data_IF_346970006829
#
_entry.id   IF_346970006829
#
_cell.length_a   1.000
_cell.length_b   1.000
_cell.length_c   1.000
_cell.angle_alpha   90.00
_cell.angle_beta   90.00
_cell.angle_gamma   90.00
#
_symmetry.space_group_name_H-M   'P 1'
#
loop_
_entity.id
_entity.type
_entity.pdbx_description
1 polymer ?
#
# COMPACT_ATOMS: atom_id res chain seq x y z
N UNK A 1 -18.52 7.26 29.08
CA UNK A 1 -17.45 7.43 28.33
C UNK A 1 -15.89 7.09 29.71
N UNK A 2 -15.98 6.85 30.45
CA UNK A 2 -15.24 7.33 32.12
C UNK A 2 -13.91 5.60 31.44
N UNK A 3 -14.74 4.52 31.69
CA UNK A 3 -13.84 3.55 32.27
C UNK A 3 -13.08 2.79 31.40
N UNK A 4 -13.40 1.95 30.35
CA UNK A 4 -12.75 2.12 29.08
C UNK A 4 -11.34 2.68 28.64
N UNK A 5 -11.57 3.83 28.85
CA UNK A 5 -11.06 4.87 28.44
C UNK A 5 -9.42 5.29 29.49
N UNK A 6 -10.14 5.21 30.48
CA UNK A 6 -9.01 5.55 31.84
C UNK A 6 -8.32 3.78 32.00
N UNK A 7 -9.09 2.77 31.63
CA UNK A 7 -8.39 1.61 31.78
C UNK A 7 -7.41 1.59 30.61
N UNK A 8 -7.76 1.74 29.10
CA UNK A 8 -6.86 2.32 28.42
C UNK A 8 -5.34 2.77 28.32
N UNK A 9 -5.84 4.06 29.47
CA UNK A 9 -4.50 5.30 29.50
C UNK A 9 -3.46 4.21 30.72
N UNK A 10 -4.16 3.49 32.01
CA UNK A 10 -3.85 3.14 32.88
C UNK A 10 -2.17 2.03 32.30
N UNK A 11 -3.22 1.06 31.23
CA UNK A 11 -2.29 -0.13 31.11
C UNK A 11 -1.41 0.25 29.99
N UNK A 12 -1.75 1.60 29.20
CA UNK A 12 -0.51 2.49 28.50
C UNK A 12 1.15 3.35 28.98
N UNK A 13 -0.13 3.64 30.40
CA UNK A 13 1.37 4.68 31.57
C UNK A 13 2.34 3.65 31.56
N UNK A 14 2.72 2.61 31.77
CA UNK A 14 4.35 2.54 32.05
C UNK A 14 4.91 2.14 30.45
N UNK A 15 3.99 1.90 29.84
CA UNK A 15 4.68 2.06 28.71
C UNK A 15 5.21 2.92 28.02
N UNK A 16 4.58 4.32 28.00
CA UNK A 16 5.05 5.58 28.02
C UNK A 16 6.28 5.88 28.44
N UNK A 17 6.12 5.56 29.60
CA UNK A 17 7.96 6.09 30.40
C UNK A 17 8.90 5.04 29.89
N UNK A 18 8.71 3.63 29.41
CA UNK A 18 9.32 2.88 28.75
C UNK A 18 9.95 3.48 27.47
N UNK A 19 8.78 4.36 26.63
CA UNK A 19 9.42 4.78 25.52
C UNK A 19 10.52 5.66 25.54
N UNK A 20 10.58 6.44 26.95
CA UNK A 20 10.95 7.69 26.61
C UNK A 20 12.22 7.44 27.78
N UNK A 21 12.56 5.95 27.95
CA UNK A 21 13.70 5.37 28.48
C UNK A 21 14.90 4.60 27.34
N UNK A 22 13.91 4.69 26.13
CA UNK A 22 14.80 3.99 25.07
C UNK A 22 15.05 4.98 23.92
N UNK A 23 14.77 6.15 24.05
CA UNK A 23 15.79 7.01 23.50
C UNK A 23 14.71 6.66 21.70
N UNK A 24 13.07 6.64 22.17
CA UNK A 24 12.70 7.23 20.62
C UNK A 24 12.00 8.35 20.70
N UNK A 25 12.80 9.09 18.95
CA UNK A 25 12.24 10.56 18.70
C UNK A 25 11.11 11.16 19.25
N UNK A 26 10.97 12.03 20.27
CA UNK A 26 9.68 12.44 21.02
C UNK A 26 8.91 12.76 18.87
N UNK A 27 7.47 11.90 19.40
CA UNK A 27 6.47 12.78 18.76
C UNK A 27 6.12 14.71 18.87
N UNK A 28 6.70 15.44 17.85
CA UNK A 28 6.13 16.68 17.82
C UNK A 28 6.69 17.08 16.40
N UNK A 29 5.78 17.35 15.97
CA UNK A 29 5.78 17.84 14.53
C UNK A 29 6.72 18.62 13.68
N UNK A 30 7.60 17.62 12.60
CA UNK A 30 7.78 17.35 11.49
C UNK A 30 6.43 17.28 10.40
N UNK A 31 5.83 18.40 10.28
CA UNK A 31 4.90 18.37 9.57
C UNK A 31 5.07 19.67 8.67
N UNK A 32 6.17 19.69 7.01
CA UNK A 32 5.97 21.22 6.39
C UNK A 32 7.33 21.33 5.90
N UNK A 33 8.78 21.12 6.41
CA UNK A 33 9.68 21.84 5.90
C UNK A 33 10.73 20.74 5.02
N UNK A 34 10.38 19.24 4.96
CA UNK A 34 11.43 18.27 4.29
C UNK A 34 11.29 18.20 3.08
N UNK A 35 9.69 18.54 2.46
CA UNK A 35 9.51 18.28 0.97
C UNK A 35 9.93 19.76 0.09
N UNK A 36 10.20 20.79 1.09
CA UNK A 36 10.66 22.10 -0.13
C UNK A 36 12.14 22.11 -0.37
N UNK A 37 13.04 21.20 0.87
CA UNK A 37 14.64 21.22 0.65
C UNK A 37 14.61 20.09 -0.13
N UNK A 38 14.54 18.76 -0.11
CA UNK A 38 14.99 17.77 -1.25
C UNK A 38 14.19 18.11 -3.04
N UNK A 39 13.32 18.79 -3.13
CA UNK A 39 13.57 19.35 -4.21
C UNK A 39 14.44 20.02 -4.71
N UNK A 40 15.54 20.83 -4.47
CA UNK A 40 16.62 21.76 -4.25
C UNK A 40 18.20 20.65 -4.08
N UNK A 41 18.04 19.93 -3.67
CA UNK A 41 18.56 19.06 -3.39
C UNK A 41 18.97 17.83 -4.36
N UNK A 42 18.03 17.24 -5.15
CA UNK A 42 17.93 16.56 -6.44
C UNK A 42 18.06 17.35 -7.75
N UNK A 43 18.82 18.27 -7.57
CA UNK A 43 19.25 19.38 -8.70
C UNK A 43 20.92 19.26 -9.53
N UNK A 44 21.57 18.80 -8.65
CA UNK A 44 23.21 18.23 -8.88
C UNK A 44 23.46 17.02 -9.63
N UNK A 45 23.48 16.63 -11.02
CA UNK A 45 24.63 15.19 -11.29
C UNK A 45 25.05 14.18 -10.04
N UNK A 46 23.88 13.05 -10.66
CA UNK A 46 24.65 12.08 -11.03
C UNK A 46 24.07 10.83 -11.57
N UNK A 47 24.53 10.19 -12.39
CA UNK A 47 23.64 9.34 -13.42
C UNK A 47 22.76 8.01 -12.55
N UNK A 48 22.07 7.40 -13.00
CA UNK A 48 21.43 5.75 -12.96
C UNK A 48 22.10 5.17 -12.10
N UNK A 49 23.19 5.11 -11.30
CA UNK A 49 23.51 4.06 -11.07
C UNK A 49 23.14 3.95 -9.66
N UNK A 50 23.53 4.88 -8.73
CA UNK A 50 22.91 5.82 -7.31
C UNK A 50 21.74 4.28 -6.70
N UNK A 51 20.72 4.10 -7.57
CA UNK A 51 19.55 3.53 -7.29
C UNK A 51 19.01 2.28 -7.20
N UNK A 52 20.27 1.18 -7.48
CA UNK A 52 19.89 0.00 -6.67
C UNK A 52 19.81 -0.39 -5.83
N UNK A 53 19.41 0.28 -4.79
CA UNK A 53 18.96 -0.02 -3.27
C UNK A 53 18.64 1.01 -2.29
N UNK A 54 16.73 1.66 -2.58
CA UNK A 54 16.58 1.11 -1.67
C UNK A 54 16.22 0.18 -0.61
N UNK A 55 17.68 0.55 0.07
CA UNK A 55 18.46 -0.75 1.42
C UNK A 55 17.18 -0.64 1.84
N UNK A 56 16.89 -2.32 2.58
CA UNK A 56 15.75 -2.07 3.93
C UNK A 56 16.26 -1.47 4.64
N UNK A 57 15.53 0.11 4.90
CA UNK A 57 16.68 0.66 5.88
C UNK A 57 15.24 0.85 7.37
N UNK A 58 15.47 -0.19 8.34
CA UNK A 58 15.01 -0.07 9.36
C UNK A 58 14.46 -1.64 8.98
N UNK A 59 15.12 -2.49 9.81
CA UNK A 59 14.88 -3.98 10.20
C UNK A 59 13.38 -3.59 11.72
N UNK A 60 12.64 -3.30 11.44
CA UNK A 60 11.17 -3.72 12.72
C UNK A 60 11.78 -4.99 12.96
N UNK A 61 11.90 -5.20 14.56
CA UNK A 61 12.37 -6.81 14.48
C UNK A 61 10.99 -7.94 14.61
N UNK A 62 9.85 -6.87 14.51
CA UNK A 62 8.88 -8.08 14.22
C UNK A 62 7.75 -7.88 12.67
N UNK A 63 8.35 -6.98 11.99
CA UNK A 63 7.90 -6.69 10.69
C UNK A 63 8.49 -6.06 9.62
N UNK A 64 8.29 -6.18 8.80
CA UNK A 64 9.27 -5.42 7.39
C UNK A 64 8.39 -4.08 7.12
N UNK A 65 9.70 -2.91 7.79
CA UNK A 65 9.45 -1.73 7.00
C UNK A 65 10.11 -1.27 6.22
N UNK A 66 9.59 -0.77 5.08
CA UNK A 66 10.26 -0.15 4.16
C UNK A 66 11.03 1.44 4.10
N UNK A 67 11.93 1.59 3.78
CA UNK A 67 12.67 2.57 3.18
C UNK A 67 11.37 3.55 2.44
N UNK A 68 11.67 5.00 2.75
CA UNK A 68 10.79 5.69 1.91
C UNK A 68 11.40 6.16 0.33
N UNK A 69 10.76 5.38 -0.52
CA UNK A 69 11.20 5.47 -1.89
C UNK A 69 11.34 7.15 -2.25
N UNK A 70 12.76 6.36 -3.07
CA UNK A 70 13.45 8.17 -3.91
C UNK A 70 12.29 7.90 -5.42
N UNK A 71 11.79 9.73 -5.48
CA UNK A 71 11.35 9.75 -6.82
C UNK A 71 12.67 10.19 -8.08
N UNK A 72 12.23 9.30 -8.98
CA UNK A 72 13.31 9.56 -9.68
C UNK A 72 12.67 10.14 -11.09
N UNK A 73 11.29 11.02 -11.28
CA UNK A 73 11.12 11.55 -12.67
C UNK A 73 11.93 13.01 -12.88
N UNK A 74 11.79 12.67 -14.18
CA UNK A 74 12.54 14.22 -14.73
C UNK A 74 11.68 15.57 -14.32
N UNK A 75 12.12 16.17 -13.92
CA UNK A 75 11.59 17.68 -14.03
C UNK A 75 11.02 18.16 -14.86
N UNK A 76 9.43 18.78 -15.03
CA UNK A 76 9.00 19.57 -16.37
C UNK A 76 9.65 20.68 -16.78
N UNK A 77 10.55 21.59 -16.26
CA UNK A 77 11.00 22.85 -16.77
C UNK A 77 12.23 22.65 -17.85
N UNK A 78 12.82 20.77 -17.55
CA UNK A 78 14.24 20.48 -18.31
C UNK A 78 13.47 20.05 -19.40
N UNK A 79 12.09 20.03 -19.71
CA UNK A 79 11.31 18.54 -20.68
C UNK A 79 12.01 19.20 -22.25
N UNK A 80 13.39 18.75 -22.87
CA UNK A 80 13.76 18.79 -23.93
C UNK A 80 13.01 18.05 -25.68
N UNK A 81 13.13 18.50 -26.57
CA UNK A 81 12.92 17.68 -28.01
C UNK A 81 12.71 16.52 -27.45
N UNK A 82 14.33 16.36 -27.90
CA UNK A 82 14.91 15.03 -27.74
C UNK A 82 13.92 13.55 -27.00
N UNK A 83 14.12 14.32 -25.24
CA UNK A 83 13.24 13.65 -24.14
C UNK A 83 11.96 13.38 -25.35
N UNK A 84 11.25 14.33 -25.29
CA UNK A 84 10.16 14.25 -25.90
C UNK A 84 9.34 13.67 -27.13
N UNK A 85 10.54 13.30 -27.67
CA UNK A 85 10.88 12.35 -28.73
C UNK A 85 11.28 10.75 -27.89
N UNK A 86 11.81 10.80 -27.18
CA UNK A 86 11.61 9.94 -25.84
C UNK A 86 10.86 8.97 -25.51
N UNK A 87 9.67 9.89 -25.31
CA UNK A 87 8.13 9.73 -24.17
C UNK A 87 6.95 9.55 -25.51
N UNK A 88 7.19 9.94 -26.81
CA UNK A 88 6.35 9.50 -27.74
C UNK A 88 6.72 8.05 -28.19
N UNK A 89 7.89 7.75 -28.48
CA UNK A 89 8.30 6.66 -28.79
C UNK A 89 7.95 5.39 -27.80
N UNK A 90 8.01 5.89 -26.64
CA UNK A 90 6.99 4.99 -25.25
C UNK A 90 5.83 5.04 -25.66
N UNK A 91 4.85 5.83 -25.82
CA UNK A 91 3.57 6.16 -26.03
C UNK A 91 3.61 5.37 -27.51
N UNK A 92 3.80 5.05 -28.26
CA UNK A 92 3.73 4.28 -29.50
C UNK A 92 3.31 3.02 -28.62
N UNK A 93 3.73 2.33 -28.17
CA UNK A 93 3.20 1.04 -26.93
C UNK A 93 1.92 0.74 -26.81
N UNK A 94 1.72 2.23 -26.40
CA UNK A 94 -0.15 1.97 -26.21
C UNK A 94 -0.96 1.82 -27.24
N UNK A 95 -0.54 2.48 -27.93
CA UNK A 95 -1.54 2.66 -29.23
C UNK A 95 -1.28 1.90 -30.39
N UNK A 96 -0.26 0.66 -30.24
CA UNK A 96 -0.07 -0.45 -30.99
C UNK A 96 0.02 -1.67 -30.06
N UNK A 97 -1.03 -1.47 -28.83
CA UNK A 97 -0.80 -2.99 -27.85
C UNK A 97 -2.26 -3.85 -28.40
N UNK A 98 -2.14 -4.95 -28.93
CA UNK A 98 -2.94 -5.85 -29.08
C UNK A 98 -4.11 -6.32 -27.83
N UNK A 99 -5.15 -5.69 -27.55
CA UNK A 99 -5.54 -6.39 -26.22
C UNK A 99 -6.16 -7.16 -26.72
N UNK A 100 -6.15 -8.09 -25.52
CA UNK A 100 -6.85 -9.51 -26.07
C UNK A 100 -8.49 -9.71 -24.88
N UNK A 101 -9.16 -10.11 -26.61
CA UNK A 101 -10.51 -9.89 -25.68
C UNK A 101 -11.06 -11.17 -24.59
N UNK A 102 -10.19 -12.21 -25.12
CA UNK A 102 -10.73 -13.25 -24.06
C UNK A 102 -9.04 -13.41 -23.08
N UNK A 103 -9.53 -13.12 -22.11
CA UNK A 103 -8.58 -13.59 -20.90
C UNK A 103 -8.08 -14.40 -20.84
N UNK A 104 -7.38 -15.39 -20.13
CA UNK A 104 -6.85 -17.08 -19.94
C UNK A 104 -8.17 -17.19 -18.34
N UNK A 105 -9.01 -18.17 -18.34
CA UNK A 105 -9.64 -18.11 -17.42
C UNK A 105 -9.31 -18.35 -16.04
N UNK A 106 -8.24 -18.79 -15.76
CA UNK A 106 -7.99 -19.34 -14.64
C UNK A 106 -7.00 -18.02 -14.02
N UNK A 107 -7.14 -16.86 -14.66
CA UNK A 107 -6.34 -15.47 -14.05
C UNK A 107 -7.53 -15.30 -13.11
N UNK A 108 -6.71 -14.18 -11.91
CA UNK A 108 -7.92 -12.85 -11.61
C UNK A 108 -7.59 -12.02 -12.16
N UNK A 109 -9.24 -11.32 -12.32
CA UNK A 109 -9.34 -9.90 -13.47
C UNK A 109 -7.47 -9.14 -12.91
N UNK A 110 -7.71 -8.61 -11.52
CA UNK A 110 -6.26 -7.71 -11.52
C UNK A 110 -5.27 -8.26 -12.21
N UNK A 111 -4.84 -9.39 -12.50
CA UNK A 111 -3.44 -9.97 -12.94
C UNK A 111 -2.79 -9.26 -14.48
N UNK A 112 -4.33 -9.89 -14.68
CA UNK A 112 -4.90 -9.82 -16.25
C UNK A 112 -4.57 -8.09 -16.71
N UNK A 113 -5.15 -6.96 -15.84
CA UNK A 113 -4.72 -6.07 -15.89
C UNK A 113 -3.50 -5.42 -15.18
N UNK A 114 -3.12 -6.06 -14.86
CA UNK A 114 -1.65 -5.51 -14.40
C UNK A 114 -0.60 -5.91 -15.28
N UNK A 115 -0.68 -7.08 -16.43
CA UNK A 115 -0.03 -7.41 -17.29
C UNK A 115 0.00 -6.34 -18.93
N UNK A 116 -1.54 -6.39 -18.60
CA UNK A 116 -1.44 -5.02 -19.41
C UNK A 116 -0.79 -3.41 -19.14
N UNK A 117 -0.64 -3.54 -18.02
CA UNK A 117 -0.10 -2.20 -17.24
C UNK A 117 1.21 -1.99 -17.46
N UNK A 118 2.23 -3.70 -17.11
CA UNK A 118 3.56 -3.45 -17.34
C UNK A 118 3.74 -3.33 -18.47
N UNK A 119 3.38 -3.85 -19.57
CA UNK A 119 3.48 -4.18 -20.99
C UNK A 119 3.69 -2.59 -21.61
N UNK A 120 2.43 -2.15 -20.92
CA UNK A 120 2.45 -0.18 -21.55
C UNK A 120 3.73 0.80 -20.78
N UNK A 121 3.98 0.42 -19.47
CA UNK A 121 4.54 1.34 -18.88
C UNK A 121 6.09 0.92 -18.98
N UNK A 122 5.77 -0.56 -19.16
CA UNK A 122 6.93 -1.50 -19.21
C UNK A 122 7.81 -1.30 -17.76
N UNK A 123 8.35 -3.32 -18.09
CA UNK A 123 9.45 -3.15 -16.57
C UNK A 123 10.52 -3.39 -16.37
N UNK A 124 11.12 -3.60 -18.11
CA UNK A 124 13.01 -3.64 -18.45
C UNK A 124 13.18 -2.12 -17.76
N UNK A 125 14.63 -2.56 -17.45
CA UNK A 125 15.30 -1.52 -17.35
C UNK A 125 15.57 -0.63 -18.92
N UNK A 126 15.58 0.97 -17.75
CA UNK A 126 15.19 1.67 -19.29
C UNK A 126 14.30 2.35 -18.99
N UNK A 127 13.32 1.29 -18.67
CA UNK A 127 11.50 2.63 -18.73
C UNK A 127 11.42 3.65 -17.43
N UNK A 128 10.76 5.01 -17.98
CA UNK A 128 10.34 5.83 -17.10
C UNK A 128 9.81 5.19 -15.93
N UNK A 129 8.82 3.47 -15.97
CA UNK A 129 8.06 3.75 -14.65
C UNK A 129 8.32 2.40 -14.31
N UNK A 130 9.49 1.53 -14.56
CA UNK A 130 9.62 0.55 -14.18
C UNK A 130 10.01 0.69 -12.61
N UNK A 131 10.75 2.02 -12.46
CA UNK A 131 10.63 1.54 -10.39
C UNK A 131 9.81 1.82 -9.69
N UNK A 132 8.90 2.73 -10.25
CA UNK A 132 7.24 2.72 -10.02
C UNK A 132 6.47 1.41 -9.74
N UNK A 133 6.82 1.01 -10.73
CA UNK A 133 6.20 -0.54 -10.42
C UNK A 133 6.55 -1.55 -9.52
N UNK A 134 7.83 -1.81 -10.12
CA UNK A 134 8.91 -2.28 -8.73
C UNK A 134 8.59 -1.75 -7.31
N UNK A 135 8.74 -0.58 -6.81
CA UNK A 135 8.37 0.24 -6.04
C UNK A 135 6.64 -0.47 -5.16
N UNK A 136 5.81 -0.05 -5.87
CA UNK A 136 4.41 -0.58 -5.67
C UNK A 136 4.67 -2.23 -5.26
N UNK A 137 5.01 -3.42 -5.90
CA UNK A 137 5.28 -4.83 -6.02
C UNK A 137 5.87 -4.62 -4.77
N UNK A 138 6.68 -4.20 -3.96
CA UNK A 138 7.40 -4.26 -3.03
C UNK A 138 6.80 -3.79 -1.90
N UNK A 139 6.18 -2.99 -1.71
CA UNK A 139 5.32 -2.25 -0.95
C UNK A 139 4.16 -3.23 -0.44
N UNK A 140 3.09 -3.78 -2.04
CA UNK A 140 2.32 -5.17 -1.60
C UNK A 140 2.80 -5.75 -1.11
N UNK A 141 3.71 -6.40 -1.54
CA UNK A 141 4.42 -7.90 -0.73
C UNK A 141 4.84 -7.48 0.50
N UNK A 142 5.46 -6.28 1.08
CA UNK A 142 5.94 -6.29 2.66
C UNK A 142 4.61 -6.26 3.41
N UNK A 143 3.46 -5.34 2.96
CA UNK A 143 2.47 -4.89 3.59
C UNK A 143 1.56 -6.82 4.17
N UNK A 144 1.42 -7.32 2.95
CA UNK A 144 1.01 -8.68 3.15
C UNK A 144 1.72 -9.23 3.81
N UNK A 145 2.92 -9.67 3.31
CA UNK A 145 4.02 -10.36 4.49
C UNK A 145 4.15 -10.37 5.66
N UNK A 146 3.63 -8.89 6.39
CA UNK A 146 3.31 -8.75 7.85
C UNK A 146 1.95 -8.59 8.09
N UNK A 147 0.94 -8.71 7.65
CA UNK A 147 0.03 -8.99 7.47
C UNK A 147 0.03 -10.64 7.86
N UNK A 148 -0.01 -11.27 6.86
CA UNK A 148 0.56 -12.65 6.59
C UNK A 148 1.00 -13.33 8.42
N UNK A 149 1.92 -12.86 8.44
CA UNK A 149 3.08 -12.94 9.63
C UNK A 149 2.01 -12.68 11.10
N UNK A 150 1.19 -11.55 11.12
CA UNK A 150 0.30 -11.21 12.21
C UNK A 150 -0.52 -12.85 12.53
N UNK A 151 -1.26 -12.87 11.42
CA UNK A 151 -2.91 -13.55 11.57
C UNK A 151 -2.64 -15.45 11.23
N UNK A 152 -1.58 -15.60 10.71
CA UNK A 152 -1.32 -16.79 10.14
C UNK A 152 0.08 -17.24 11.18
N UNK A 153 0.56 -16.46 11.79
CA UNK A 153 1.77 -17.27 12.82
C UNK A 153 1.91 -16.45 14.06
N UNK A 154 1.71 -15.76 14.31
CA UNK A 154 1.72 -14.71 15.71
C UNK A 154 -0.01 -15.32 16.31
N UNK A 155 -1.05 -15.00 15.68
CA UNK A 155 -2.29 -15.15 16.76
C UNK A 155 -2.83 -17.02 16.98
N UNK A 156 -2.46 -17.59 16.04
CA UNK A 156 -2.03 -19.24 16.05
C UNK A 156 -1.22 -19.49 16.95
N UNK A 157 0.24 -19.25 17.08
CA UNK A 157 1.08 -19.76 18.20
C UNK A 157 0.86 -18.94 18.89
N UNK A 158 0.24 -18.05 19.37
CA UNK A 158 -0.16 -17.55 20.78
C UNK A 158 -1.07 -18.44 21.46
N UNK A 159 -2.17 -18.47 21.31
CA UNK A 159 -3.51 -19.77 20.73
C UNK A 159 -2.61 -20.48 21.74
N UNK A 160 -1.37 -21.31 20.62
CA UNK A 160 -1.09 -22.90 21.08
C UNK A 160 -0.28 -22.15 22.44
N UNK A 161 0.73 -21.02 22.70
CA UNK A 161 1.29 -21.17 23.73
C UNK A 161 0.29 -21.16 25.35
N UNK A 162 -0.96 -20.42 24.79
CA UNK A 162 -1.98 -20.36 26.09
C UNK A 162 -2.43 -21.46 26.59
N UNK A 163 -2.51 -22.56 25.38
CA UNK A 163 -3.28 -23.60 25.70
C UNK A 163 -2.19 -24.77 26.08
N UNK A 164 -0.89 -24.93 25.99
CA UNK A 164 -0.16 -25.32 26.75
C UNK A 164 0.69 -25.11 28.13
N UNK A 165 0.83 -23.63 28.41
CA UNK A 165 1.15 -23.18 29.38
C UNK A 165 -0.76 -23.25 30.44
N UNK A 166 -1.37 -23.00 30.13
CA UNK A 166 -2.66 -23.04 30.92
C UNK A 166 -2.49 -24.87 31.69
N UNK A 167 -2.35 -25.82 30.22
CA UNK A 167 -2.25 -27.39 30.94
C UNK A 167 -0.83 -27.30 31.91
N UNK A 168 0.06 -26.90 31.80
CA UNK A 168 1.26 -26.71 32.50
C UNK A 168 1.20 -25.93 34.02
N UNK A 169 0.07 -24.66 33.75
CA UNK A 169 0.00 -24.31 35.02
C UNK A 169 -1.57 -24.77 36.08
N UNK A 170 -2.00 -25.43 35.39
CA UNK A 170 -2.63 -26.34 36.17
C UNK A 170 -1.98 -27.23 36.62
N UNK A 171 -1.29 -28.07 35.81
CA UNK A 171 -0.31 -29.13 36.49
C UNK A 171 0.53 -28.60 37.83
N UNK A 172 1.15 -27.64 38.16
CA UNK A 172 1.89 -26.97 38.90
C UNK A 172 1.03 -26.50 39.91
N UNK A 173 -0.07 -25.90 39.89
CA UNK A 173 -0.89 -25.09 40.62
C UNK A 173 -2.15 -25.31 41.17
N UNK A 174 -2.50 -26.58 40.40
CA UNK A 174 -4.12 -26.70 41.06
C UNK A 174 -3.89 -27.21 42.40
N UNK A 175 -3.03 -28.02 42.85
CA UNK A 175 -2.99 -28.63 43.79
C UNK A 175 -2.94 -27.76 44.76
N UNK A 176 -2.27 -26.53 45.17
CA UNK A 176 -2.43 -25.36 45.99
C UNK A 176 -3.05 -24.60 46.12
N UNK A 177 -4.24 -24.43 44.67
CA UNK A 177 -5.21 -23.75 44.68
C UNK A 177 -6.53 -24.58 45.33
N UNK A 178 -6.69 -25.96 45.03
CA UNK A 178 -7.79 -26.69 45.70
C UNK A 178 -7.84 -26.99 47.05
N UNK A 179 -6.86 -26.60 47.95
CA UNK A 179 -6.84 -26.37 49.55
C UNK A 179 -7.03 -24.72 49.74
N UNK A 180 -6.94 -23.74 49.58
CA UNK A 180 -7.32 -22.62 49.47
C UNK A 180 -8.56 -22.25 48.38
N UNK A 181 -8.95 -22.99 47.94
CA UNK A 181 -10.20 -22.82 47.10
C UNK A 181 -11.41 -24.41 47.82
N UNK A 182 -11.26 -24.29 49.05
CA UNK A 182 -11.92 -25.63 50.02
C UNK A 182 -13.37 -25.58 49.45
N UNK A 183 -14.21 -24.34 48.91
CA UNK A 183 -15.43 -24.62 49.10
C UNK A 183 -15.50 -24.44 47.39
N UNK A 184 -15.14 -24.12 46.52
CA UNK A 184 -15.66 -24.27 45.04
C UNK A 184 -15.67 -25.41 44.43
N UNK A 185 -17.13 -25.76 43.25
CA UNK A 185 -16.62 -26.96 42.64
C UNK A 185 -15.92 -27.53 41.86
N UNK A 186 -15.26 -28.41 41.51
CA UNK A 186 -14.31 -29.10 40.86
C UNK A 186 -14.23 -28.49 39.62
N UNK A 187 -12.94 -27.81 39.39
CA UNK A 187 -13.12 -27.36 37.84
C UNK A 187 -12.86 -25.62 37.55
N UNK A 188 -13.74 -25.26 38.97
CA UNK A 188 -13.12 -23.84 38.57
C UNK A 188 -11.78 -22.69 38.74
N UNK A 189 -10.82 -23.71 38.98
CA UNK A 189 -10.15 -23.39 39.25
C UNK A 189 -9.53 -23.39 37.69
N UNK A 190 -9.30 -24.66 37.39
CA UNK A 190 -8.73 -24.19 35.67
C UNK A 190 -9.45 -23.92 34.64
N UNK A 191 -10.52 -23.40 35.10
CA UNK A 191 -10.85 -22.66 34.06
C UNK A 191 -10.61 -20.71 34.44
N UNK A 192 -10.62 -20.48 35.86
CA UNK A 192 -9.83 -19.41 36.31
C UNK A 192 -8.23 -18.90 35.40
N UNK A 193 -7.88 -20.40 35.86
CA UNK A 193 -6.16 -20.53 35.31
C UNK A 193 -6.09 -20.00 33.82
N UNK A 194 -6.90 -20.95 32.93
CA UNK A 194 -6.89 -20.61 31.35
C UNK A 194 -7.37 -19.36 30.99
N UNK A 195 -8.35 -18.71 31.82
CA UNK A 195 -9.28 -17.76 31.32
C UNK A 195 -8.18 -16.07 31.62
N UNK A 196 -7.19 -16.78 32.60
CA UNK A 196 -6.30 -15.27 32.47
C UNK A 196 -4.80 -15.54 32.00
N UNK A 197 -4.51 -17.17 31.17
CA UNK A 197 -3.70 -17.23 30.35
C UNK A 197 -4.25 -16.73 29.19
N UNK A 198 -5.73 -16.57 28.62
CA UNK A 198 -6.33 -16.30 27.41
C UNK A 198 -5.81 -14.87 27.58
N UNK A 199 -6.96 -14.22 28.60
CA UNK A 199 -6.90 -12.79 28.36
C UNK A 199 -5.19 -12.05 28.60
N UNK A 200 -3.92 -12.71 28.98
CA UNK A 200 -2.49 -12.37 28.72
C UNK A 200 -2.08 -12.62 27.41
N UNK A 201 -2.72 -13.36 26.76
CA UNK A 201 -2.21 -13.86 25.53
C UNK A 201 -3.02 -13.11 24.45
N UNK A 202 -4.35 -12.56 24.31
CA UNK A 202 -4.91 -11.72 23.59
C UNK A 202 -4.36 -10.01 24.15
N UNK A 203 -4.02 -10.09 25.49
CA UNK A 203 -3.54 -8.48 25.66
C UNK A 203 -2.25 -8.72 24.78
N UNK A 204 -1.15 -9.57 24.69
CA UNK A 204 0.10 -9.48 23.83
C UNK A 204 -0.26 -9.21 22.17
N UNK A 205 -1.14 -10.22 21.73
CA UNK A 205 -1.59 -10.01 20.45
C UNK A 205 -1.84 -8.21 20.30
N UNK A 206 -2.97 -8.34 21.09
CA UNK A 206 -3.32 -6.47 21.03
C UNK A 206 -2.17 -5.53 20.84
N UNK A 207 -1.19 -5.75 21.88
CA UNK A 207 -0.09 -5.13 21.56
C UNK A 207 0.96 -5.11 21.07
N UNK A 208 1.05 -6.29 20.12
CA UNK A 208 1.85 -6.49 18.96
C UNK A 208 0.96 -6.30 17.53
N UNK A 209 0.12 -6.00 17.64
CA UNK A 209 -0.94 -5.31 16.39
C UNK A 209 -1.05 -3.68 16.80
N UNK A 210 -0.94 -3.06 17.98
CA UNK A 210 -1.22 -1.62 18.09
C UNK A 210 0.28 -0.81 17.99
N UNK A 211 1.13 -1.49 18.23
CA UNK A 211 2.34 -1.19 18.65
C UNK A 211 3.15 -1.58 17.43
N UNK A 212 3.92 -2.81 17.09
CA UNK A 212 4.81 -2.92 15.90
C UNK A 212 4.09 -3.00 14.52
N UNK A 213 3.10 -3.69 14.77
CA UNK A 213 2.39 -3.97 13.29
C UNK A 213 1.41 -2.54 13.01
N UNK A 214 0.89 -1.90 13.05
CA UNK A 214 0.16 -0.65 13.09
C UNK A 214 0.52 0.15 12.96
N UNK A 215 2.22 0.54 13.34
CA UNK A 215 2.44 1.78 13.59
C UNK A 215 3.38 1.47 12.31
N UNK A 216 4.19 -0.08 11.88
CA UNK A 216 5.05 -0.16 10.39
C UNK A 216 4.32 -0.13 9.38
N UNK A 217 3.00 -0.51 9.11
CA UNK A 217 1.99 -0.40 8.34
C UNK A 217 1.40 1.13 7.71
N UNK A 218 1.15 1.58 8.99
CA UNK A 218 0.77 3.03 8.33
C UNK A 218 1.85 3.76 8.61
N UNK A 219 3.31 3.89 8.39
CA UNK A 219 4.71 4.15 8.63
C UNK A 219 5.09 3.93 6.94
N UNK A 220 4.92 2.81 6.43
CA UNK A 220 4.90 2.28 5.06
C UNK A 220 3.78 2.39 4.00
N UNK A 221 2.83 2.80 4.37
CA UNK A 221 1.01 3.76 3.73
C UNK A 221 1.70 5.10 3.30
N UNK A 222 2.00 5.66 4.49
CA UNK A 222 2.51 7.02 4.55
C UNK A 222 3.95 7.45 3.78
N UNK A 223 4.75 6.59 3.31
CA UNK A 223 5.84 7.09 2.52
C UNK A 223 5.36 6.43 1.37
N UNK A 224 4.28 5.28 0.91
CA UNK A 224 3.96 5.15 -0.57
C UNK A 224 2.87 6.54 -0.78
N UNK A 225 2.17 7.01 0.27
CA UNK A 225 1.54 8.42 -0.29
C UNK A 225 2.14 9.17 -0.62
N UNK A 226 3.10 9.76 0.06
CA UNK A 226 3.72 10.92 -0.13
C UNK A 226 4.53 10.64 -1.55
N UNK A 227 5.08 9.22 -1.86
CA UNK A 227 5.79 8.75 -3.17
C UNK A 227 4.47 9.29 -4.39
N UNK A 228 3.44 8.38 -4.20
CA UNK A 228 2.14 8.31 -5.31
C UNK A 228 2.00 9.65 -5.49
N UNK A 229 1.60 10.72 -4.71
CA UNK A 229 1.06 12.12 -4.59
C UNK A 229 2.11 12.94 -5.37
N UNK A 230 4.00 12.41 -4.83
CA UNK A 230 4.92 13.58 -5.84
C UNK A 230 5.14 13.14 -7.16
N UNK A 231 4.93 11.96 -7.83
CA UNK A 231 4.73 11.09 -9.16
C UNK A 231 4.10 11.76 -9.70
N UNK A 232 2.79 11.71 -9.19
CA UNK A 232 1.41 12.41 -10.26
C UNK A 232 1.70 13.86 -10.29
N UNK A 233 1.95 14.30 -9.09
CA UNK A 233 2.20 15.46 -9.39
C UNK A 233 3.23 15.99 -11.07
N UNK A 234 4.26 15.31 -10.67
CA UNK A 234 4.95 15.64 -11.90
C UNK A 234 5.07 15.18 -13.31
N UNK A 235 3.87 13.70 -13.47
CA UNK A 235 3.35 13.84 -14.78
C UNK A 235 2.34 14.71 -15.42
N UNK A 236 1.90 15.40 -13.98
CA UNK A 236 0.62 16.36 -14.65
C UNK A 236 1.94 17.59 -15.00
N UNK A 237 2.52 18.26 -14.35
CA UNK A 237 3.47 19.51 -14.56
C UNK A 237 3.53 18.91 -16.36
N UNK A 238 4.67 17.48 -16.34
CA UNK A 238 5.03 17.24 -17.40
C UNK A 238 3.41 17.27 -18.85
N UNK A 239 2.77 16.80 -18.05
CA UNK A 239 1.39 16.76 -19.00
C UNK A 239 1.21 18.32 -19.72
N UNK A 240 1.50 19.28 -18.59
CA UNK A 240 1.02 20.90 -18.87
C UNK A 240 1.90 21.67 -19.43
N UNK A 241 3.54 21.23 -19.24
CA UNK A 241 4.47 21.74 -20.26
C UNK A 241 4.39 21.13 -21.24
N UNK A 242 4.19 19.65 -21.67
CA UNK A 242 4.19 19.55 -23.29
C UNK A 242 2.48 19.84 -24.05
N UNK A 243 1.54 19.78 -23.39
CA UNK A 243 0.67 20.79 -23.57
C UNK A 243 0.72 22.32 -24.18
N UNK A 244 1.97 22.79 -23.32
CA UNK A 244 1.74 24.37 -23.58
C UNK A 244 2.90 24.27 -24.92
N UNK A 245 3.64 23.56 -24.95
CA UNK A 245 4.54 23.54 -26.24
C UNK A 245 4.11 23.33 -27.09
N UNK A 246 2.72 21.98 -27.36
CA UNK A 246 1.79 21.60 -28.83
C UNK A 246 1.56 22.96 -29.55
N UNK A 247 0.78 23.50 -28.06
CA UNK A 247 0.26 24.25 -28.47
C UNK A 247 0.90 25.91 -29.33
N UNK A 248 2.25 26.06 -28.88
CA UNK A 248 2.89 27.13 -29.21
C UNK A 248 4.04 26.35 -30.75
N UNK A 249 4.15 25.62 -30.81
CA UNK A 249 4.81 24.58 -32.05
C UNK A 249 3.66 25.66 -33.04
N UNK A 250 2.04 25.12 -33.14
CA UNK A 250 1.29 25.37 -34.15
C UNK A 250 1.06 26.70 -34.19
N UNK A 251 1.04 27.66 -33.28
CA UNK A 251 0.64 29.00 -33.37
C UNK A 251 1.89 29.75 -34.13
N UNK A 252 2.72 29.03 -34.02
CA UNK A 252 4.12 29.73 -34.94
C UNK A 252 4.40 28.89 -36.34
N UNK A 253 3.33 28.24 -36.66
CA UNK A 253 3.86 27.43 -38.53
C UNK A 253 3.45 28.40 -38.91
N UNK A 254 4.53 29.05 -39.83
CA UNK A 254 4.42 29.85 -40.91
C UNK A 254 5.20 28.83 -42.09
N UNK A 255 4.34 28.81 -43.44
CA UNK A 255 4.33 28.31 -44.54
C UNK A 255 5.77 27.77 -44.88
N UNK A 256 7.42 28.47 -44.41
CA UNK A 256 8.42 28.14 -44.86
C UNK A 256 8.90 26.76 -44.24
N UNK A 257 8.46 26.70 -42.75
CA UNK A 257 9.18 26.02 -41.79
C UNK A 257 7.99 24.47 -41.66
N UNK A 258 7.02 24.19 -42.57
CA UNK A 258 5.84 23.74 -42.05
C UNK A 258 5.93 22.24 -41.96
N UNK A 259 7.04 22.30 -42.42
CA UNK A 259 7.31 20.10 -42.52
C UNK A 259 8.21 19.58 -41.31
N UNK A 260 8.95 20.77 -40.80
CA UNK A 260 9.81 20.42 -39.18
C UNK A 260 8.90 20.61 -38.46
N UNK A 261 8.07 21.94 -38.14
CA UNK A 261 6.94 22.45 -37.27
C UNK A 261 6.48 21.04 -37.30
N UNK A 262 5.76 20.82 -38.32
CA UNK A 262 4.76 19.61 -38.16
C UNK A 262 5.01 18.49 -37.61
N UNK A 263 6.38 17.63 -37.82
CA UNK A 263 7.11 16.53 -37.21
C UNK A 263 7.17 17.13 -35.56
N UNK A 264 7.88 18.21 -35.28
CA UNK A 264 7.65 18.34 -34.00
C UNK A 264 5.84 18.93 -33.09
N UNK A 265 5.15 19.55 -33.70
CA UNK A 265 4.03 19.64 -32.92
C UNK A 265 3.29 18.05 -32.72
N UNK A 266 3.57 17.19 -33.62
CA UNK A 266 3.23 15.29 -33.76
C UNK A 266 3.78 14.91 -32.54
N UNK A 267 4.93 15.61 -32.16
CA UNK A 267 5.60 14.71 -30.82
C UNK A 267 5.16 15.33 -29.61
N UNK A 268 5.20 16.65 -29.35
CA UNK A 268 4.45 17.00 -28.75
C UNK A 268 3.37 16.96 -28.41
N UNK A 269 1.95 16.53 -29.46
CA UNK A 269 0.66 16.23 -29.12
C UNK A 269 0.86 14.60 -29.05
N UNK A 270 1.65 13.92 -29.43
CA UNK A 270 1.45 12.27 -28.74
C UNK A 270 1.69 12.35 -27.26
N UNK A 271 2.65 13.21 -26.98
CA UNK A 271 3.32 13.32 -25.72
C UNK A 271 2.37 13.82 -24.45
N UNK A 272 1.73 14.93 -24.99
CA UNK A 272 0.24 15.64 -23.90
C UNK A 272 -0.36 14.06 -23.50
N UNK A 273 -1.14 13.83 -24.89
CA UNK A 273 -1.84 12.44 -24.66
C UNK A 273 -1.33 11.30 -23.76
N UNK A 274 -0.02 11.15 -24.51
CA UNK A 274 0.62 9.69 -23.41
C UNK A 274 0.52 10.32 -21.74
N UNK A 275 1.24 11.62 -21.51
CA UNK A 275 1.20 11.64 -19.67
C UNK A 275 0.15 11.68 -19.45
N UNK A 276 -1.31 12.07 -20.19
CA UNK A 276 -2.88 12.20 -19.70
C UNK A 276 -2.61 10.66 -19.70
N UNK A 277 -2.41 9.68 -20.23
CA UNK A 277 -2.86 7.96 -20.15
C UNK A 277 -2.31 7.35 -19.69
N UNK A 278 -0.92 7.54 -19.35
CA UNK A 278 0.72 7.38 -18.08
C UNK A 278 -0.18 7.84 -16.59
N UNK A 279 -0.60 8.49 -16.46
CA UNK A 279 -1.39 8.91 -15.15
C UNK A 279 -2.54 8.24 -14.84
N UNK A 280 -3.35 8.29 -16.21
CA UNK A 280 -4.62 7.09 -15.90
C UNK A 280 -4.13 5.35 -15.27
N UNK A 281 -2.90 4.95 -16.50
CA UNK A 281 -2.18 3.86 -15.80
C UNK A 281 -1.41 3.38 -14.33
N UNK A 282 -1.23 4.66 -14.20
CA UNK A 282 -0.59 4.72 -12.64
C UNK A 282 -1.53 4.52 -11.69
N UNK A 283 -2.69 5.37 -12.07
CA UNK A 283 -3.43 5.49 -10.75
C UNK A 283 -4.67 4.27 -10.99
N UNK A 284 -4.51 2.89 -11.75
CA UNK A 284 -5.14 2.23 -11.88
C UNK A 284 -4.05 1.00 -11.20
N UNK A 285 -2.93 1.25 -11.62
CA UNK A 285 -2.10 0.49 -10.81
C UNK A 285 -2.26 0.77 -9.29
N UNK A 286 -2.13 1.45 -8.92
CA UNK A 286 -2.34 1.62 -7.32
C UNK A 286 -3.59 1.36 -6.79
N UNK A 287 -4.58 1.59 -7.70
CA UNK A 287 -6.15 0.99 -7.03
C UNK A 287 -5.96 -0.33 -7.14
N UNK A 288 -5.15 -1.33 -8.17
CA UNK A 288 -4.75 -2.52 -8.23
C UNK A 288 -4.29 -3.05 -6.98
N UNK A 289 -3.18 -2.72 -6.86
CA UNK A 289 -2.49 -2.87 -5.62
C UNK A 289 -2.61 -2.89 -4.42
N UNK A 290 -3.82 -1.86 -4.54
CA UNK A 290 -4.37 -1.43 -2.76
C UNK A 290 -5.72 -2.33 -2.90
N UNK A 291 -5.92 -2.59 -4.06
CA UNK A 291 -7.12 -3.59 -4.27
C UNK A 291 -6.61 -5.01 -3.36
N UNK A 292 -5.41 -5.71 -4.24
CA UNK A 292 -4.95 -6.54 -3.48
C UNK A 292 -4.65 -7.34 -2.40
N UNK A 293 -4.10 -5.20 -1.67
CA UNK A 293 -3.42 -5.56 -0.17
C UNK A 293 -5.02 -5.88 0.99
N UNK A 294 -5.92 -4.91 0.44
CA UNK A 294 -7.23 -5.36 1.38
C UNK A 294 -7.69 -6.62 1.63
N UNK A 295 -8.10 -6.71 0.13
CA UNK A 295 -8.52 -8.36 0.09
C UNK A 295 -7.55 -9.69 0.44
N UNK A 296 -6.19 -9.41 -0.04
CA UNK A 296 -5.57 -10.32 0.99
C UNK A 296 -5.51 -10.15 2.69
N UNK A 297 -5.62 -9.05 2.68
CA UNK A 297 -5.24 -8.94 4.82
C UNK A 297 -6.64 -9.64 4.84
N UNK A 298 -8.32 -9.35 4.45
CA UNK A 298 -9.18 -10.11 4.54
C UNK A 298 -8.82 -11.76 4.33
N UNK A 299 -8.78 -12.12 3.50
CA UNK A 299 -8.22 -14.06 2.98
C UNK A 299 -6.96 -13.98 4.60
N UNK A 300 -6.27 -13.41 4.80
CA UNK A 300 -5.37 -13.77 5.89
C UNK A 300 -5.85 -13.88 7.31
N UNK A 301 -7.11 -12.85 7.31
CA UNK A 301 -7.89 -13.09 8.54
C UNK A 301 -8.89 -13.82 8.92
N UNK A 302 -9.31 -14.39 7.97
CA UNK A 302 -10.21 -15.56 7.51
C UNK A 302 -9.53 -17.02 8.35
N UNK A 303 -8.21 -16.99 6.89
CA UNK A 303 -7.43 -17.71 7.25
C UNK A 303 -6.96 -18.74 8.52
N UNK A 304 -6.41 -17.13 9.67
CA UNK A 304 -5.90 -17.50 10.52
C UNK A 304 -6.92 -17.61 11.40
N UNK A 305 -8.00 -16.96 11.62
CA UNK A 305 -9.30 -17.80 12.60
C UNK A 305 -9.78 -18.93 11.94
N UNK A 306 -9.56 -19.92 10.92
CA UNK A 306 -9.80 -21.14 10.53
C UNK A 306 -8.14 -21.79 10.58
N UNK A 307 -7.57 -21.32 10.83
CA UNK A 307 -6.31 -22.32 10.95
C UNK A 307 -6.21 -22.30 12.72
N UNK A 308 -6.64 -21.22 13.42
CA UNK A 308 -6.96 -21.02 14.85
C UNK A 308 -7.86 -22.32 15.54
N UNK A 309 -8.55 -22.63 14.59
CA UNK A 309 -10.03 -23.54 15.09
C UNK A 309 -9.45 -24.70 14.44
N UNK A 310 -8.55 -25.17 13.61
CA UNK A 310 -8.30 -26.31 13.47
C UNK A 310 -6.89 -26.83 14.44
N UNK A 311 -6.41 -25.55 15.14
CA UNK A 311 -5.24 -26.10 15.71
C UNK A 311 -5.81 -26.12 17.26
N UNK A 312 -7.09 -25.37 17.65
CA UNK A 312 -7.66 -25.25 19.10
C UNK A 312 -8.28 -26.99 18.70
N UNK A 313 -9.14 -27.80 17.41
CA UNK A 313 -9.53 -28.78 17.85
C UNK A 313 -8.68 -29.64 17.91
N UNK A 314 -7.65 -29.88 17.00
CA UNK A 314 -6.72 -30.72 17.13
C UNK A 314 -5.67 -30.82 18.79
N UNK A 315 -5.46 -29.47 19.42
CA UNK A 315 -5.30 -29.41 20.92
C UNK A 315 -6.03 -29.67 21.97
N UNK A 316 -7.65 -29.60 21.56
CA UNK A 316 -8.36 -30.21 22.26
C UNK A 316 -8.34 -31.73 22.43
N UNK A 317 -8.53 -32.60 21.47
CA UNK A 317 -8.35 -33.98 21.06
C UNK A 317 -7.27 -34.19 21.61
N UNK A 318 -5.59 -33.86 21.59
CA UNK A 318 -4.60 -34.01 22.38
C UNK A 318 -4.95 -33.97 23.82
N UNK A 319 -5.71 -32.75 24.31
CA UNK A 319 -5.46 -32.52 25.52
C UNK A 319 -6.15 -33.42 26.30
N UNK A 320 -7.50 -34.43 25.91
CA UNK A 320 -8.07 -35.09 26.49
C UNK A 320 -7.78 -36.49 26.06
N UNK A 321 -7.01 -37.11 25.12
CA UNK A 321 -6.65 -38.17 24.85
C UNK A 321 -5.03 -38.21 25.46
N UNK A 322 -4.81 -37.11 26.16
CA UNK A 322 -3.67 -37.42 27.11
C UNK A 322 -3.68 -36.89 28.42
N UNK A 323 -5.24 -36.95 29.08
CA UNK A 323 -5.42 -36.40 30.46
C UNK A 323 -5.20 -35.42 30.75
N UNK A 324 -4.59 -34.31 30.17
CA UNK A 324 -3.61 -32.87 30.46
C UNK A 324 -4.83 -31.90 30.45
N UNK A 325 -5.90 -31.97 29.47
CA UNK A 325 -6.94 -30.68 29.85
C UNK A 325 -8.13 -31.89 29.19
N UNK A 326 -9.67 -31.17 29.45
CA UNK A 326 -11.07 -31.36 29.14
C UNK A 326 -10.82 -30.79 27.78
N UNK A 327 -11.18 -31.70 26.96
CA UNK A 327 -11.26 -30.89 25.18
C UNK A 327 -12.52 -29.85 25.56
N UNK A 328 -13.56 -29.76 25.85
CA UNK A 328 -14.77 -28.64 26.26
C UNK A 328 -14.09 -27.45 26.51
N UNK A 329 -12.94 -27.67 27.47
CA UNK A 329 -12.66 -26.27 28.27
C UNK A 329 -11.99 -25.17 27.22
N UNK A 330 -10.92 -26.38 26.51
CA UNK A 330 -9.99 -26.09 25.72
C UNK A 330 -10.53 -25.38 24.55
N UNK A 331 -11.83 -26.04 23.86
CA UNK A 331 -12.02 -25.19 22.93
C UNK A 331 -13.20 -24.12 23.54
N UNK A 332 -13.89 -23.90 24.33
CA UNK A 332 -14.20 -22.61 25.02
C UNK A 332 -13.81 -21.41 24.99
N UNK A 333 -12.11 -21.71 25.78
CA UNK A 333 -11.15 -20.83 26.22
C UNK A 333 -10.77 -20.22 24.35
N UNK A 334 -10.42 -21.08 23.83
CA UNK A 334 -9.89 -21.06 22.32
C UNK A 334 -11.24 -20.00 21.80
N UNK A 335 -12.15 -20.61 21.35
CA UNK A 335 -13.11 -20.26 21.28
C UNK A 335 -13.66 -18.58 21.62
N UNK A 336 -13.27 -18.48 22.52
CA UNK A 336 -13.33 -16.86 22.94
C UNK A 336 -11.97 -16.16 22.52
N UNK A 337 -10.80 -16.86 22.78
CA UNK A 337 -9.74 -15.87 22.00
C UNK A 337 -9.96 -15.65 20.57
N UNK A 338 -10.51 -16.74 19.72
CA UNK A 338 -10.56 -16.51 18.29
C UNK A 338 -11.53 -15.82 17.98
N UNK A 339 -12.96 -15.69 18.21
CA UNK A 339 -13.80 -14.74 18.20
C UNK A 339 -13.23 -12.68 18.65
N UNK A 340 -12.69 -13.16 20.20
CA UNK A 340 -12.00 -11.78 20.53
C UNK A 340 -11.07 -11.09 19.23
N UNK A 341 -9.73 -11.91 18.95
CA UNK A 341 -8.93 -11.53 18.01
C UNK A 341 -9.43 -11.31 16.77
N UNK A 342 -10.55 -12.19 16.45
CA UNK A 342 -10.91 -11.60 15.12
C UNK A 342 -11.87 -10.19 14.97
N UNK A 343 -12.79 -9.98 15.68
CA UNK A 343 -13.58 -8.63 15.92
C UNK A 343 -12.85 -7.41 16.16
N UNK A 344 -11.90 -7.78 17.38
CA UNK A 344 -10.98 -6.77 17.53
C UNK A 344 -10.05 -6.58 16.69
N UNK A 345 -9.31 -7.33 15.81
CA UNK A 345 -8.23 -7.31 15.09
C UNK A 345 -8.11 -7.26 13.76
N UNK A 346 -8.50 -8.43 13.36
CA UNK A 346 -8.29 -9.22 11.91
C UNK A 346 -9.87 -8.69 10.98
N UNK A 347 -11.04 -8.37 11.40
CA UNK A 347 -11.65 -7.88 10.95
C UNK A 347 -11.97 -5.92 10.42
N UNK A 348 -10.76 -5.75 11.63
CA UNK A 348 -10.44 -3.96 11.31
C UNK A 348 -9.64 -3.73 10.74
N UNK A 349 -8.25 -4.60 10.73
CA UNK A 349 -7.41 -4.46 10.14
C UNK A 349 -6.86 -3.60 9.21
N UNK A 350 -7.84 -4.13 8.20
CA UNK A 350 -7.60 -3.54 6.77
C UNK A 350 -8.17 -1.58 6.44
N UNK A 351 -9.08 -1.74 7.30
CA UNK A 351 -9.86 -0.65 7.72
C UNK A 351 -9.11 0.74 8.42
N UNK A 352 -8.30 -0.18 9.46
CA UNK A 352 -7.67 0.75 10.36
C UNK A 352 -6.15 1.59 9.69
N UNK A 353 -5.59 0.56 8.78
CA UNK A 353 -4.07 0.77 8.24
C UNK A 353 -4.49 1.69 6.92
N UNK A 354 -5.12 1.47 6.07
CA UNK A 354 -5.26 1.84 4.50
C UNK A 354 -6.51 3.30 5.49
N UNK A 355 -6.69 3.67 6.50
CA UNK A 355 -7.45 4.96 6.78
C UNK A 355 -6.11 6.19 6.97
N UNK A 356 -5.09 5.99 6.57
CA UNK A 356 -4.27 6.96 6.63
C UNK A 356 -3.97 7.51 5.20
N UNK A 357 -3.91 6.76 4.00
CA UNK A 357 -4.31 7.05 2.70
C UNK A 357 -4.91 8.47 2.59
N UNK A 358 -4.67 9.10 1.66
CA UNK A 358 -5.83 10.59 1.82
C UNK A 358 -5.94 9.80 -0.33
N UNK A 359 -7.02 9.24 -0.13
CA UNK A 359 -7.21 8.85 -2.18
C UNK A 359 -7.70 10.32 -2.94
N UNK A 360 -8.35 11.44 -2.34
CA UNK A 360 -8.45 12.22 -2.72
C UNK A 360 -7.12 13.03 -3.38
N UNK A 361 -5.93 13.00 -2.86
CA UNK A 361 -4.85 13.25 -3.50
C UNK A 361 -4.43 13.01 -4.44
N UNK A 362 -5.10 11.49 -4.55
CA UNK A 362 -4.06 10.25 -6.06
C UNK A 362 -4.98 10.43 -7.12
N UNK A 363 -6.45 10.72 -7.15
CA UNK A 363 -7.36 10.72 -7.99
C UNK A 363 -6.92 12.22 -9.17
N UNK A 364 -6.21 11.94 -9.64
CA UNK A 364 -5.91 13.13 -10.66
C UNK A 364 -6.27 13.48 -11.85
N UNK A 365 -6.52 12.07 -12.52
CA UNK A 365 -6.94 11.85 -14.18
C UNK A 365 -7.90 13.17 -14.18
N UNK A 366 -9.26 12.71 -13.52
CA UNK A 366 -10.11 13.12 -13.68
C UNK A 366 -10.18 15.01 -13.81
N UNK A 367 -8.71 15.78 -13.28
CA UNK A 367 -8.57 16.68 -13.11
C UNK A 367 -7.51 17.25 -14.89
N UNK A 368 -7.31 16.42 -15.20
CA UNK A 368 -6.67 16.25 -16.79
C UNK A 368 -7.67 16.71 -17.59
N UNK A 369 -7.33 17.86 -18.29
CA UNK A 369 -8.65 18.77 -18.77
C UNK A 369 -8.11 17.73 -20.58
N UNK A 370 -7.99 16.68 -20.73
CA UNK A 370 -7.17 16.15 -21.59
C UNK A 370 -8.45 15.92 -22.88
N UNK A 371 -9.41 16.33 -22.32
CA UNK A 371 -10.54 16.47 -23.73
C UNK A 371 -10.97 17.80 -24.02
N UNK A 372 -10.69 18.87 -23.16
CA UNK A 372 -10.86 19.91 -23.58
C UNK A 372 -9.53 20.57 -24.40
N UNK A 373 -8.10 20.23 -24.19
CA UNK A 373 -7.10 20.18 -24.78
C UNK A 373 -6.99 19.59 -26.48
N UNK A 374 -7.76 18.63 -26.40
CA UNK A 374 -8.14 17.82 -27.93
C UNK A 374 -9.01 18.65 -28.53
N UNK A 375 -10.01 19.26 -27.99
CA UNK A 375 -11.16 20.14 -28.52
C UNK A 375 -10.12 21.34 -28.64
N UNK A 376 -9.63 21.80 -28.02
CA UNK A 376 -8.95 23.30 -28.77
C UNK A 376 -8.20 23.00 -29.69
N UNK A 377 -7.16 22.32 -29.78
CA UNK A 377 -6.20 21.65 -30.66
C UNK A 377 -7.33 21.44 -32.07
N UNK A 378 -7.61 20.61 -32.11
CA UNK A 378 -8.90 20.26 -33.46
C UNK A 378 -9.76 21.67 -34.19
N UNK A 379 -10.16 22.19 -32.64
CA UNK A 379 -10.90 23.55 -32.94
C UNK A 379 -9.78 24.64 -33.97
N UNK A 380 -8.89 24.81 -33.11
CA UNK A 380 -7.98 25.82 -34.12
C UNK A 380 -7.16 25.14 -35.53
N UNK A 381 -7.54 24.18 -35.46
CA UNK A 381 -6.51 23.58 -36.62
C UNK A 381 -7.66 23.64 -37.98
N UNK A 382 -9.30 23.55 -37.14
CA UNK A 382 -10.25 23.33 -38.49
C UNK A 382 -11.07 24.70 -38.61
N UNK A 383 -10.80 25.63 -37.84
CA UNK A 383 -10.29 27.25 -37.79
C UNK A 383 -9.71 27.93 -39.14
N UNK A 384 -8.13 27.34 -38.90
CA UNK A 384 -7.42 27.70 -40.08
C UNK A 384 -7.35 27.12 -41.34
N UNK A 385 -8.32 26.18 -41.45
CA UNK A 385 -8.36 25.22 -42.68
C UNK A 385 -9.31 26.02 -43.34
N UNK A 386 -10.43 26.30 -42.84
CA UNK A 386 -12.07 27.34 -43.23
C UNK A 386 -11.23 28.02 -43.40
N UNK A 387 -10.64 29.58 -43.04
CA UNK A 387 -9.87 30.26 -43.23
C UNK A 387 -9.15 30.21 -44.13
N UNK A 388 -8.17 29.50 -44.77
CA UNK A 388 -7.72 29.19 -45.66
C UNK A 388 -8.29 28.71 -46.63
N UNK A 389 -8.79 27.92 -47.01
CA UNK A 389 -9.79 27.57 -47.77
C UNK A 389 -10.85 28.77 -48.34
N UNK A 390 -11.34 29.56 -47.77
CA UNK A 390 -11.88 30.85 -47.58
C UNK A 390 -11.49 31.95 -48.20
N UNK A 391 -10.09 32.47 -48.21
CA UNK A 391 -9.05 33.07 -49.13
C UNK A 391 -8.74 32.69 -49.89
N UNK A 392 -8.42 31.66 -50.51
CA UNK A 392 -8.58 30.75 -51.52
C UNK A 392 -9.26 30.97 -52.50
N UNK A 393 -10.65 31.12 -52.21
CA UNK A 393 -11.23 31.05 -52.85
C UNK A 393 -11.68 32.61 -53.35
N UNK A 394 -11.39 33.44 -52.49
CA UNK A 394 -11.19 34.93 -53.21
C UNK A 394 -10.30 35.64 -53.73
N UNK A 395 -9.21 34.78 -53.69
CA UNK A 395 -8.09 35.13 -55.02
C UNK A 395 -8.69 34.24 -56.44
#
# INVERSE_FOLDING_TARGET
MGFFTVFLRFLTAPFRALARLVGGPSLRTVEKSGAGRIAKDAGDEERFEDERTAVVDGRSFFFKRLARPTLVERTAADLTLEEAKEYAAEAQKFYTYPFPLFTRADFFYEEVEQDYIDHILGRNEGSADANFLSIMDRFRRALNDNTARLFLVYAPSLLTATILSTGLLVAAFAPALREQLAFAAFGVERLAIGAMAMMAALGLLMLLYHWPYKVTQQQNLLGLDNYVTSKFSRINQNFQVAKRRAMNVERNMRMHQANELKEEAGVWTVNYQWFAMRLLFCEMTVRNKLYQIRRNTTLYGVAGAALSILLALFLALAGEATGLARGAEVLALSGLFIAAAYLSIMAKASRETLSVLQPKEWNRFHLVDLHETVRDHVGEDKLQIVTFRDRNRLE
#
